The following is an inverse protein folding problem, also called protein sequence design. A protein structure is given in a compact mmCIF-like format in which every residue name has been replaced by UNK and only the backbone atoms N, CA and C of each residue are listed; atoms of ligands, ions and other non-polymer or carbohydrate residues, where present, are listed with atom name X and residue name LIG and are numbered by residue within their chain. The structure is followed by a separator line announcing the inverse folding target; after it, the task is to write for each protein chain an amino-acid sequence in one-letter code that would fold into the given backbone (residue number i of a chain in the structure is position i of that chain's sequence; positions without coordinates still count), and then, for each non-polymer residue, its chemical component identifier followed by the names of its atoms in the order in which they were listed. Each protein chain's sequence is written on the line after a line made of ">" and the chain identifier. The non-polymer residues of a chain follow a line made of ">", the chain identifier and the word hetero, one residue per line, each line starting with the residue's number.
data_IF_593461388395
#
_entry.id   IF_593461388395
#
_cell.length_a   1.000
_cell.length_b   1.000
_cell.length_c   1.000
_cell.angle_alpha   90.00
_cell.angle_beta   90.00
_cell.angle_gamma   90.00
#
_symmetry.space_group_name_H-M   'P 1'
#
loop_
_entity.id
_entity.type
_entity.pdbx_description
1 polymer ?
#
# COMPACT_ATOMS: atom_id res chain seq x y z
N UNK A 1 -4.98 -71.13 -23.95
CA UNK A 1 -6.08 -70.30 -23.22
C UNK A 1 -5.15 -69.05 -21.93
N UNK A 2 -3.96 -69.41 -21.68
CA UNK A 2 -3.55 -68.45 -20.11
C UNK A 2 -3.51 -67.20 -20.54
N UNK A 3 -2.25 -67.62 -21.84
CA UNK A 3 -2.01 -65.70 -22.16
C UNK A 3 -2.76 -65.08 -22.87
N UNK A 4 -4.39 -65.37 -23.24
CA UNK A 4 -5.36 -64.66 -23.62
C UNK A 4 -6.12 -63.89 -22.48
N UNK A 5 -5.67 -64.62 -21.23
CA UNK A 5 -6.90 -64.62 -19.58
C UNK A 5 -5.38 -63.16 -19.10
N UNK A 6 -4.81 -63.49 -19.85
CA UNK A 6 -3.10 -62.74 -18.65
C UNK A 6 -3.26 -61.37 -19.37
N UNK A 7 -3.72 -61.27 -20.97
CA UNK A 7 -3.35 -60.17 -21.44
C UNK A 7 -5.13 -58.90 -21.31
N UNK A 8 -5.93 -60.28 -21.00
CA UNK A 8 -7.65 -59.53 -21.09
C UNK A 8 -7.24 -58.68 -19.20
N UNK A 9 -6.93 -59.85 -18.59
CA UNK A 9 -6.33 -59.22 -16.70
C UNK A 9 -5.48 -57.79 -17.17
N UNK A 10 -4.80 -57.79 -17.59
CA UNK A 10 -4.27 -56.80 -17.47
C UNK A 10 -4.61 -55.07 -18.15
N UNK A 11 -5.44 -55.36 -19.54
CA UNK A 11 -6.68 -54.26 -20.02
C UNK A 11 -6.99 -54.01 -18.90
N UNK A 12 -7.99 -54.61 -18.00
CA UNK A 12 -8.93 -53.96 -16.97
C UNK A 12 -8.30 -53.59 -16.18
N UNK A 13 -7.22 -54.07 -16.01
CA UNK A 13 -6.24 -53.16 -14.76
C UNK A 13 -5.99 -52.08 -15.02
N UNK A 14 -5.80 -51.90 -15.86
CA UNK A 14 -5.09 -50.56 -17.01
C UNK A 14 -6.26 -49.64 -17.28
N UNK A 15 -7.56 -50.72 -17.37
CA UNK A 15 -8.66 -49.59 -17.81
C UNK A 15 -9.25 -49.12 -16.10
N UNK A 16 -9.01 -49.82 -14.96
CA UNK A 16 -9.26 -49.43 -13.72
C UNK A 16 -8.65 -48.74 -13.00
N UNK A 17 -6.90 -48.61 -13.62
CA UNK A 17 -6.05 -47.31 -13.04
C UNK A 17 -6.35 -46.01 -13.55
N UNK A 18 -6.86 -45.90 -14.74
CA UNK A 18 -7.08 -44.87 -15.53
C UNK A 18 -8.23 -43.96 -15.16
N UNK A 19 -9.15 -45.21 -14.78
CA UNK A 19 -10.76 -44.48 -14.13
C UNK A 19 -10.13 -43.93 -12.88
N UNK A 20 -9.24 -44.60 -11.86
CA UNK A 20 -9.07 -43.85 -10.43
C UNK A 20 -8.41 -42.70 -11.08
N UNK A 21 -7.05 -42.68 -11.42
CA UNK A 21 -6.78 -41.51 -11.95
C UNK A 21 -7.44 -40.55 -12.55
N UNK A 22 -8.24 -40.60 -13.68
CA UNK A 22 -9.57 -39.46 -14.12
C UNK A 22 -9.85 -39.09 -12.60
N UNK A 23 -11.06 -40.34 -11.76
CA UNK A 23 -11.40 -39.58 -10.70
C UNK A 23 -10.52 -38.73 -9.76
N UNK A 24 -9.33 -38.95 -9.44
CA UNK A 24 -8.56 -38.64 -8.87
C UNK A 24 -7.75 -36.85 -8.82
N UNK A 25 -7.64 -36.46 -10.43
CA UNK A 25 -7.40 -35.64 -10.84
C UNK A 25 -7.81 -34.47 -10.69
N UNK A 26 -9.95 -35.09 -11.24
CA UNK A 26 -10.92 -34.08 -11.33
C UNK A 26 -11.20 -33.94 -9.94
N UNK A 27 -10.84 -34.70 -8.55
CA UNK A 27 -11.41 -34.42 -7.31
C UNK A 27 -10.37 -33.48 -6.97
N UNK A 28 -9.45 -33.57 -7.32
CA UNK A 28 -8.05 -32.11 -6.86
C UNK A 28 -7.78 -31.32 -7.97
N UNK A 29 -8.09 -31.46 -9.09
CA UNK A 29 -7.93 -30.03 -9.76
C UNK A 29 -9.56 -29.17 -9.66
N UNK A 30 -10.67 -30.09 -9.01
CA UNK A 30 -11.84 -29.20 -8.66
C UNK A 30 -11.65 -28.20 -7.00
N UNK A 31 -10.83 -29.22 -6.36
CA UNK A 31 -10.63 -28.74 -5.10
C UNK A 31 -9.46 -27.53 -5.42
N UNK A 32 -8.46 -27.25 -5.91
CA UNK A 32 -7.81 -26.44 -6.70
C UNK A 32 -8.47 -24.97 -7.19
N UNK A 33 -9.31 -25.63 -8.32
CA UNK A 33 -10.34 -24.43 -8.44
C UNK A 33 -10.76 -24.01 -8.00
N UNK A 34 -12.16 -24.90 -6.49
CA UNK A 34 -12.66 -24.06 -5.21
C UNK A 34 -11.48 -23.06 -4.47
N UNK A 35 -10.08 -23.34 -4.19
CA UNK A 35 -9.17 -22.48 -3.20
C UNK A 35 -9.07 -21.49 -4.12
N UNK A 36 -8.72 -21.44 -5.08
CA UNK A 36 -8.87 -20.11 -6.39
C UNK A 36 -9.89 -19.24 -6.41
N UNK A 37 -10.97 -20.00 -6.24
CA UNK A 37 -12.19 -19.01 -6.22
C UNK A 37 -12.16 -18.17 -4.88
N UNK A 38 -11.63 -19.33 -3.43
CA UNK A 38 -11.67 -18.52 -2.16
C UNK A 38 -10.76 -17.53 -2.33
N UNK A 39 -9.73 -17.91 -2.82
CA UNK A 39 -8.57 -16.98 -2.94
C UNK A 39 -8.85 -15.04 -3.37
N UNK A 40 -9.38 -15.19 -4.75
CA UNK A 40 -10.11 -14.46 -5.56
C UNK A 40 -11.08 -13.23 -4.47
N UNK A 41 -12.41 -14.23 -3.84
CA UNK A 41 -13.11 -13.23 -3.31
C UNK A 41 -12.19 -12.91 -1.91
N UNK A 42 -11.17 -13.38 -1.40
CA UNK A 42 -10.97 -13.05 -0.28
C UNK A 42 -9.91 -11.57 -0.37
N UNK A 43 -9.35 -11.79 -1.66
CA UNK A 43 -8.78 -10.70 -2.11
C UNK A 43 -9.31 -9.51 -2.87
N UNK A 44 -11.16 -9.57 -2.97
CA UNK A 44 -12.11 -9.01 -2.97
C UNK A 44 -12.45 -8.28 -1.94
N UNK A 45 -12.45 -8.78 -0.87
CA UNK A 45 -12.63 -8.34 0.29
C UNK A 45 -11.71 -7.51 1.17
N UNK A 46 -10.79 -7.77 0.73
CA UNK A 46 -9.10 -6.90 1.19
C UNK A 46 -9.38 -5.22 1.62
N UNK A 47 -9.43 -5.18 2.80
CA UNK A 47 -9.23 -3.74 3.08
C UNK A 47 -7.96 -3.08 4.13
N UNK A 48 -7.47 -2.41 4.05
CA UNK A 48 -6.58 -1.91 4.68
C UNK A 48 -7.40 -1.41 6.23
N UNK A 49 -6.13 -2.12 7.03
CA UNK A 49 -6.18 -1.97 8.40
C UNK A 49 -6.03 -0.79 8.51
N UNK A 50 -6.41 0.04 10.18
CA UNK A 50 -6.33 1.43 10.46
C UNK A 50 -5.25 1.75 10.88
N UNK A 51 -3.93 0.57 11.12
CA UNK A 51 -2.77 1.03 11.49
C UNK A 51 -1.92 1.17 9.98
N UNK A 52 -2.17 0.44 8.86
CA UNK A 52 -1.92 0.76 8.01
C UNK A 52 -2.00 2.30 6.79
N UNK A 53 -3.40 2.45 7.04
CA UNK A 53 -3.93 3.89 6.82
C UNK A 53 -3.34 4.78 8.00
N UNK A 54 -3.00 4.62 9.09
CA UNK A 54 -2.45 5.94 9.71
C UNK A 54 -0.35 5.53 9.53
N UNK A 55 -0.04 4.56 8.85
CA UNK A 55 1.36 4.77 8.46
C UNK A 55 1.19 5.65 7.21
N UNK A 56 0.67 4.99 6.33
CA UNK A 56 0.26 5.57 5.04
C UNK A 56 0.33 7.51 5.01
N UNK A 57 -0.85 7.83 6.04
CA UNK A 57 -0.96 9.20 6.57
C UNK A 57 0.18 9.93 7.30
N UNK A 58 1.04 9.25 8.25
CA UNK A 58 2.22 9.63 8.87
C UNK A 58 3.70 9.80 7.53
N UNK A 59 3.68 8.87 6.45
CA UNK A 59 4.57 9.28 5.34
C UNK A 59 4.08 10.04 4.82
N UNK A 60 2.76 10.50 4.21
CA UNK A 60 2.28 11.25 3.21
C UNK A 60 2.37 12.55 4.25
N UNK A 61 2.65 12.77 5.09
CA UNK A 61 3.14 14.33 6.59
C UNK A 61 3.80 14.75 6.21
N UNK A 62 5.20 13.41 6.27
CA UNK A 62 6.69 13.67 6.35
C UNK A 62 7.59 14.34 4.56
N UNK A 63 6.86 13.06 4.00
CA UNK A 63 7.21 13.52 2.72
C UNK A 63 6.55 15.34 2.17
N UNK A 64 5.18 15.44 2.48
CA UNK A 64 4.63 16.67 1.85
C UNK A 64 5.61 17.65 2.30
N UNK A 65 6.11 17.77 3.45
CA UNK A 65 7.10 18.54 4.87
C UNK A 65 8.90 18.31 4.22
N UNK A 66 9.29 17.70 3.51
CA UNK A 66 10.73 17.79 2.59
C UNK A 66 10.68 18.95 2.37
N UNK A 67 11.95 19.72 3.05
CA UNK A 67 12.61 21.18 2.90
C UNK A 67 12.79 21.23 1.15
N UNK A 68 13.25 19.85 0.31
CA UNK A 68 13.65 20.10 -1.01
C UNK A 68 12.83 19.60 -1.68
N UNK A 69 11.28 20.17 -1.47
CA UNK A 69 10.06 19.44 -2.60
C UNK A 69 9.36 20.46 -3.14
N UNK A 70 9.57 20.56 -4.23
CA UNK A 70 8.54 21.65 -5.59
C UNK A 70 7.60 20.84 -6.23
N UNK A 71 7.12 19.85 -6.16
CA UNK A 71 5.90 19.34 -6.88
C UNK A 71 4.99 18.63 -5.78
N UNK A 72 3.92 19.28 -5.54
CA UNK A 72 3.40 18.93 -4.53
C UNK A 72 2.09 17.70 -5.54
N UNK A 73 2.13 18.08 -6.49
CA UNK A 73 0.85 17.25 -7.40
C UNK A 73 1.11 15.63 -7.26
N UNK A 74 2.73 15.47 -7.45
CA UNK A 74 2.65 13.75 -7.28
C UNK A 74 3.12 13.33 -6.31
N UNK A 75 2.46 13.84 -4.98
CA UNK A 75 3.01 13.35 -3.24
C UNK A 75 2.71 11.42 -3.57
N UNK A 76 1.53 11.19 -4.10
CA UNK A 76 1.56 9.82 -4.12
C UNK A 76 2.10 8.98 -4.39
N UNK A 77 3.02 9.28 -5.18
CA UNK A 77 4.43 8.92 -6.16
C UNK A 77 5.23 8.53 -5.45
N UNK A 78 5.22 9.79 -5.08
CA UNK A 78 7.00 9.44 -4.08
C UNK A 78 6.29 8.71 -2.49
N UNK A 79 5.68 8.81 -1.82
CA UNK A 79 5.26 7.90 -0.51
C UNK A 79 4.81 6.91 -0.95
N UNK A 80 4.43 6.58 -2.37
CA UNK A 80 4.56 5.15 -2.88
C UNK A 80 5.82 4.61 -2.94
N UNK A 81 6.90 4.77 -3.61
CA UNK A 81 8.34 4.66 -3.30
C UNK A 81 9.06 4.51 -1.57
N UNK A 82 8.27 5.43 -1.12
CA UNK A 82 8.83 5.14 0.22
C UNK A 82 8.25 3.94 1.07
N UNK A 83 6.99 3.47 1.15
CA UNK A 83 6.24 2.96 1.20
C UNK A 83 6.83 1.13 0.83
N UNK A 84 6.80 1.31 -0.40
CA UNK A 84 7.48 -0.15 -1.14
C UNK A 84 8.95 -0.17 -0.66
N UNK A 85 10.09 0.62 -0.44
CA UNK A 85 11.19 0.45 0.26
C UNK A 85 11.12 -0.05 2.21
N UNK A 86 10.27 0.69 2.53
CA UNK A 86 10.01 0.32 3.88
C UNK A 86 8.99 -0.72 4.44
N UNK A 87 8.35 -1.37 2.90
CA UNK A 87 7.01 -2.31 3.27
C UNK A 87 7.11 -2.94 4.50
N UNK A 88 7.90 -3.61 5.35
CA UNK A 88 7.90 -4.65 6.49
C UNK A 88 7.79 -3.26 7.95
N UNK A 89 8.33 -2.54 7.25
CA UNK A 89 8.36 -1.78 8.68
C UNK A 89 7.03 -0.77 9.08
N UNK A 90 6.11 -1.11 7.52
CA UNK A 90 4.57 -0.28 7.71
C UNK A 90 3.80 -1.03 7.75
N UNK A 91 3.62 -2.46 8.10
CA UNK A 91 3.12 -3.57 7.81
C UNK A 91 2.25 -3.84 6.45
N UNK A 92 2.62 -3.55 5.57
CA UNK A 92 2.50 -3.50 4.08
C UNK A 92 2.90 -4.81 3.22
N UNK A 93 3.80 -5.66 3.57
CA UNK A 93 4.16 -6.35 3.46
C UNK A 93 3.07 -7.55 2.14
N UNK A 94 2.01 -7.89 3.23
CA UNK A 94 0.65 -8.43 2.39
C UNK A 94 0.02 -7.99 1.16
N UNK A 95 0.71 -6.63 0.40
CA UNK A 95 -0.06 -5.71 0.17
C UNK A 95 0.94 -5.85 -1.76
N UNK A 96 1.88 -5.77 -1.41
CA UNK A 96 3.11 -5.60 -2.44
C UNK A 96 3.24 -6.55 -3.23
N UNK A 97 3.04 -6.95 -4.25
CA UNK A 97 2.86 -8.45 -5.49
C UNK A 97 1.71 -8.68 -5.71
N UNK A 98 0.76 -8.12 -5.00
CA UNK A 98 -0.57 -8.50 -5.19
C UNK A 98 -1.76 -7.74 -5.91
N UNK A 99 -1.62 -7.51 -7.07
CA UNK A 99 -1.97 -6.67 -8.27
C UNK A 99 -3.22 -5.85 -7.55
N UNK A 100 -4.13 -6.53 -7.21
CA UNK A 100 -5.79 -6.07 -6.43
C UNK A 100 -5.62 -5.03 -5.45
N UNK A 101 -4.57 -5.90 -4.48
CA UNK A 101 -4.12 -4.87 -3.32
C UNK A 101 -3.48 -4.18 -3.15
N UNK A 102 -2.62 -4.01 -4.65
CA UNK A 102 -1.94 -2.39 -4.82
C UNK A 102 -2.68 -1.95 -5.49
N UNK A 103 -3.67 -1.89 -6.44
CA UNK A 103 -4.82 -1.01 -6.80
C UNK A 103 -5.70 0.05 -5.86
N UNK A 104 -5.86 -1.05 -4.55
CA UNK A 104 -6.83 -0.76 -3.12
C UNK A 104 -5.72 0.40 -2.48
N UNK A 105 -4.44 -0.12 -2.65
CA UNK A 105 -3.65 0.93 -1.70
C UNK A 105 -3.76 2.43 -2.48
N UNK A 106 -3.59 2.09 -3.83
CA UNK A 106 -3.22 3.06 -4.58
C UNK A 106 -4.50 4.50 -4.50
N UNK A 107 -5.25 4.20 -4.51
CA UNK A 107 -6.57 4.32 -4.15
C UNK A 107 -6.73 5.18 -2.94
N UNK A 108 -6.61 4.54 -1.95
CA UNK A 108 -6.44 5.25 -0.31
C UNK A 108 -4.98 6.43 -0.43
N UNK A 109 -4.06 5.79 -0.95
CA UNK A 109 -2.71 6.79 -1.11
C UNK A 109 -3.15 8.19 -1.95
N UNK A 110 -3.66 8.39 -3.01
CA UNK A 110 -4.38 9.25 -3.60
C UNK A 110 -5.33 10.02 -3.11
N UNK A 111 -6.18 9.68 -2.06
CA UNK A 111 -7.23 10.15 -1.56
C UNK A 111 -6.36 10.94 -0.25
N UNK A 112 -5.60 9.96 0.66
CA UNK A 112 -5.54 10.40 1.87
C UNK A 112 -3.55 11.90 1.36
N UNK A 113 -2.90 11.44 0.42
CA UNK A 113 -1.78 12.50 -0.44
C UNK A 113 -2.97 13.91 -0.64
N UNK A 114 -3.92 13.70 -1.42
CA UNK A 114 -4.92 14.86 -1.48
C UNK A 114 -5.35 15.59 -0.50
N UNK A 115 -6.06 14.87 0.29
CA UNK A 115 -6.30 15.45 2.42
C UNK A 115 -5.15 15.88 2.83
N UNK A 116 -4.20 15.69 2.94
CA UNK A 116 -2.65 16.08 3.28
C UNK A 116 -2.40 17.38 2.90
N UNK A 117 -2.19 17.56 1.05
CA UNK A 117 -2.04 18.41 0.55
C UNK A 117 -3.15 19.41 0.62
N UNK A 118 -4.16 19.29 1.02
CA UNK A 118 -5.09 20.39 0.61
C UNK A 118 -4.86 20.78 2.50
N UNK A 119 -4.86 19.97 3.44
CA UNK A 119 -4.44 20.74 4.41
C UNK A 119 -3.40 21.67 5.04
N UNK A 120 -2.20 20.95 4.36
CA UNK A 120 -0.97 21.95 4.26
C UNK A 120 -1.63 23.42 3.30
N UNK A 121 -2.05 23.50 2.60
CA UNK A 121 -2.47 24.52 1.55
C UNK A 121 -3.59 25.25 2.89
N UNK A 122 -4.05 24.72 3.61
CA UNK A 122 -4.96 25.46 4.15
C UNK A 122 -3.90 26.14 5.63
N UNK A 123 -3.24 25.43 5.86
CA UNK A 123 -2.36 25.96 7.08
C UNK A 123 -0.87 27.06 6.28
N UNK A 124 -0.79 26.93 4.86
CA UNK A 124 0.15 28.12 4.63
C UNK A 124 -0.75 29.33 4.20
N UNK A 125 -2.42 29.47 3.91
CA UNK A 125 -3.03 30.51 3.37
C UNK A 125 -3.24 31.06 5.01
N UNK A 126 -3.89 30.12 5.90
CA UNK A 126 -4.10 30.61 6.80
C UNK A 126 -2.98 31.34 7.95
N UNK A 127 -1.96 31.51 7.73
CA UNK A 127 -0.46 31.79 8.00
C UNK A 127 -0.42 33.26 7.53
N UNK A 128 -0.92 33.59 6.53
CA UNK A 128 -0.32 35.16 5.89
C UNK A 128 -1.90 35.86 6.35
N UNK A 129 -3.19 35.28 6.57
CA UNK A 129 -4.33 35.65 6.47
C UNK A 129 -3.83 37.46 7.77
N UNK A 130 -4.63 38.44 7.02
CA UNK A 130 -4.13 39.92 7.50
C UNK A 130 -4.65 39.78 9.23
N UNK A 131 -5.43 39.15 9.44
CA UNK A 131 -5.91 39.12 11.16
C UNK A 131 -5.42 38.19 11.88
N UNK A 132 -4.64 36.85 11.21
CA UNK A 132 -3.86 36.04 12.88
C UNK A 132 -2.51 35.82 11.53
N UNK A 133 -1.72 36.85 11.67
CA UNK A 133 -0.38 36.49 10.67
C UNK A 133 0.31 35.73 11.71
N UNK A 134 0.78 34.53 11.14
CA UNK A 134 1.89 33.93 12.13
C UNK A 134 3.34 34.11 11.69
N UNK A 135 4.38 34.76 12.52
CA UNK A 135 5.93 34.75 12.06
C UNK A 135 6.64 33.32 11.58
N UNK A 136 7.09 33.61 10.78
CA UNK A 136 7.87 32.59 10.36
C UNK A 136 8.37 31.58 10.86
N UNK A 137 9.31 32.05 11.83
CA UNK A 137 10.05 31.37 12.93
C UNK A 137 8.81 30.05 13.62
N UNK A 138 7.73 30.94 14.52
CA UNK A 138 6.59 29.82 14.81
C UNK A 138 6.34 29.18 14.04
N UNK A 139 5.96 29.84 12.29
CA UNK A 139 4.96 28.59 11.31
C UNK A 139 5.97 27.44 10.83
N UNK A 140 7.15 27.70 11.04
CA UNK A 140 8.50 26.63 10.24
C UNK A 140 8.37 25.43 11.83
N UNK A 141 8.20 25.92 13.39
CA UNK A 141 8.19 25.14 14.10
C UNK A 141 6.64 24.00 14.26
N UNK A 142 5.50 24.92 13.60
CA UNK A 142 4.03 24.74 13.73
C UNK A 142 4.40 23.38 12.87
N UNK A 143 4.38 23.73 11.36
CA UNK A 143 4.62 22.67 10.62
C UNK A 143 5.42 21.74 10.77
N UNK A 144 6.95 21.41 11.23
CA UNK A 144 7.64 20.62 11.79
C UNK A 144 7.03 19.96 12.69
N UNK A 145 6.37 20.07 13.52
CA UNK A 145 5.77 19.69 14.55
C UNK A 145 4.06 18.68 13.76
N UNK A 146 3.76 19.10 13.30
CA UNK A 146 2.25 18.77 12.83
C UNK A 146 2.53 17.98 11.43
N UNK A 147 3.81 18.08 10.94
CA UNK A 147 4.12 16.89 9.68
C UNK A 147 5.26 16.04 9.65
N UNK A 148 6.39 16.63 10.63
CA UNK A 148 7.65 15.52 10.26
C UNK A 148 7.22 14.39 11.04
N UNK A 149 7.54 13.31 10.91
CA UNK A 149 7.48 11.80 11.77
C UNK A 149 8.42 12.29 12.71
N UNK A 150 8.14 12.18 14.13
CA UNK A 150 8.62 11.96 15.37
C UNK A 150 8.66 13.75 15.43
N UNK A 151 8.26 14.80 15.12
CA UNK A 151 7.97 16.35 15.49
C UNK A 151 9.33 17.24 15.65
N UNK A 152 8.94 18.05 16.28
CA UNK A 152 10.20 18.88 15.94
C UNK A 152 11.12 18.74 17.05
N UNK A 153 11.62 18.03 16.91
CA UNK A 153 12.93 17.41 17.93
C UNK A 153 14.49 18.22 17.26
N UNK A 154 14.87 19.00 18.28
CA UNK A 154 16.57 19.57 17.47
C UNK A 154 15.81 21.00 16.89
N UNK A 155 17.25 21.59 16.61
CA UNK A 155 17.14 22.38 15.65
C UNK A 155 16.91 22.25 14.42
N UNK A 156 16.01 22.93 14.08
CA UNK A 156 15.38 22.59 12.43
C UNK A 156 16.19 23.62 11.25
N UNK A 157 17.05 22.78 10.30
CA UNK A 157 17.97 23.42 9.28
C UNK A 157 17.35 24.57 8.58
N UNK A 158 18.09 25.72 8.82
CA UNK A 158 17.65 26.38 7.92
C UNK A 158 17.32 26.19 6.24
N UNK A 159 17.05 25.24 6.11
CA UNK A 159 16.12 24.67 4.88
C UNK A 159 15.08 24.87 4.95
N UNK A 160 14.29 24.38 6.10
CA UNK A 160 13.36 24.27 6.30
C UNK A 160 12.65 25.61 6.81
N UNK A 161 13.23 26.73 7.15
CA UNK A 161 12.79 27.76 7.45
C UNK A 161 13.06 28.68 5.73
N UNK A 162 13.51 28.45 5.10
CA UNK A 162 13.90 29.11 3.75
C UNK A 162 12.88 28.04 2.77
N UNK A 163 12.29 27.08 2.89
CA UNK A 163 11.02 26.43 2.14
C UNK A 163 10.27 27.13 2.84
N UNK A 164 9.84 27.17 3.65
CA UNK A 164 8.91 27.72 4.62
C UNK A 164 8.59 29.24 4.40
N UNK A 165 9.60 30.48 3.65
CA UNK A 165 9.43 31.18 3.35
C UNK A 165 9.37 31.67 1.88
N UNK A 166 9.80 30.53 1.00
CA UNK A 166 8.72 30.26 -0.08
C UNK A 166 7.85 30.11 -0.39
N UNK A 167 7.30 29.44 0.10
CA UNK A 167 5.70 28.62 0.32
C UNK A 167 4.68 29.89 0.95
N UNK A 168 4.75 30.67 1.64
CA UNK A 168 4.22 32.07 2.10
C UNK A 168 4.63 32.82 1.49
#
# INVERSE_FOLDING_TARGET
>A
LAARLYMLAVTLHEGAERRRKEKENTFTGNLHAMMRDLQIRLDDGFTLTSNQKRNIRGVALDVIHQATRTVFFTLHIDVLAVLKDGQKAFDLDNIFGVPVREQKLMSVLRRTCSGVHNTFREDIRDSINPGDFTPLDRFTYAMASKYKLGGAVGDLSDLFSTHAALLV
#
